data_IF_093015967251
#
_entry.id   IF_093015967251
#
_cell.length_a   1.000
_cell.length_b   1.000
_cell.length_c   1.000
_cell.angle_alpha   90.00
_cell.angle_beta   90.00
_cell.angle_gamma   90.00
#
_symmetry.space_group_name_H-M   'P 1'
#
loop_
_entity.id
_entity.type
_entity.pdbx_description
1 polymer ?
#
# COMPACT_ATOMS: atom_id res chain seq x y z
N UNK A 1 13.81 1.24 -22.16
CA UNK A 1 12.09 1.77 -21.57
C UNK A 1 11.05 0.95 -22.00
N UNK A 2 10.30 1.05 -20.44
CA UNK A 2 8.83 0.21 -21.47
C UNK A 2 7.63 1.79 -21.42
N UNK A 3 7.37 1.36 -22.50
CA UNK A 3 6.00 2.82 -22.60
C UNK A 3 4.73 1.81 -21.96
N UNK A 4 4.29 2.79 -21.24
CA UNK A 4 2.96 2.74 -20.94
C UNK A 4 1.69 3.72 -21.54
N UNK A 5 0.96 3.24 -21.82
CA UNK A 5 -0.57 3.99 -22.67
C UNK A 5 -1.51 3.72 -21.82
N UNK A 6 -2.31 5.26 -21.40
CA UNK A 6 -2.85 5.49 -20.41
C UNK A 6 -3.90 6.20 -20.91
N UNK A 7 -5.34 6.19 -21.18
CA UNK A 7 -6.42 7.39 -21.19
C UNK A 7 -6.26 7.63 -20.37
N UNK A 8 -6.35 9.27 -20.22
CA UNK A 8 -6.77 10.43 -19.42
C UNK A 8 -7.97 10.84 -19.28
N UNK A 9 -9.32 11.26 -18.74
CA UNK A 9 -10.22 12.03 -18.78
C UNK A 9 -9.72 13.17 -18.66
N UNK A 10 -9.99 14.44 -19.81
CA UNK A 10 -9.64 15.87 -20.06
C UNK A 10 -9.33 16.53 -18.79
N UNK A 11 -10.13 16.35 -17.58
CA UNK A 11 -9.56 17.10 -16.28
C UNK A 11 -8.26 16.54 -15.35
N UNK A 12 -7.89 15.29 -16.05
CA UNK A 12 -7.16 14.78 -15.62
C UNK A 12 -5.72 15.22 -16.53
N UNK A 13 -5.69 15.44 -17.85
CA UNK A 13 -4.93 15.36 -18.55
C UNK A 13 -4.75 16.79 -18.27
N UNK A 14 -5.83 18.32 -17.67
CA UNK A 14 -5.46 19.51 -17.63
C UNK A 14 -4.60 19.77 -16.38
N UNK A 15 -4.87 18.66 -15.30
CA UNK A 15 -4.21 18.82 -14.44
C UNK A 15 -2.23 18.10 -14.31
N UNK A 16 -2.14 17.20 -15.21
CA UNK A 16 -0.95 17.01 -15.26
C UNK A 16 -0.29 17.51 -16.06
N UNK A 17 -0.65 18.37 -17.69
CA UNK A 17 -0.18 19.65 -18.15
C UNK A 17 0.22 20.56 -17.03
N UNK A 18 -0.56 21.15 -16.38
CA UNK A 18 -0.53 22.33 -15.41
C UNK A 18 0.72 22.03 -14.24
N UNK A 19 0.43 20.32 -14.02
CA UNK A 19 2.06 20.64 -13.19
C UNK A 19 3.59 20.16 -14.26
N UNK A 20 2.91 19.81 -15.30
CA UNK A 20 4.42 20.47 -16.04
C UNK A 20 4.94 21.26 -16.58
N UNK A 21 3.66 22.57 -16.59
CA UNK A 21 3.96 23.72 -16.82
C UNK A 21 3.97 24.77 -15.62
N UNK A 22 4.42 24.15 -14.29
CA UNK A 22 4.79 24.43 -13.29
C UNK A 22 6.79 24.56 -13.49
N UNK A 23 6.74 23.71 -14.06
CA UNK A 23 8.21 23.58 -14.06
C UNK A 23 9.26 22.52 -13.52
N UNK A 24 8.32 21.90 -12.34
CA UNK A 24 8.62 21.25 -11.88
C UNK A 24 9.30 19.68 -12.05
N UNK A 25 8.42 19.28 -13.62
CA UNK A 25 8.31 17.97 -14.36
C UNK A 25 8.72 18.95 -16.09
N UNK A 26 9.64 17.94 -16.22
CA UNK A 26 9.76 18.13 -18.06
C UNK A 26 8.75 17.29 -19.11
N UNK A 27 8.08 16.61 -18.04
CA UNK A 27 7.24 15.71 -19.07
C UNK A 27 5.44 15.26 -18.35
N UNK A 28 4.56 14.98 -18.96
CA UNK A 28 3.82 14.18 -18.02
C UNK A 28 3.95 12.63 -17.97
N UNK A 29 4.90 12.22 -18.79
CA UNK A 29 5.24 10.73 -18.20
C UNK A 29 6.45 10.48 -17.26
N UNK A 30 7.06 11.89 -16.53
CA UNK A 30 8.33 12.50 -15.48
C UNK A 30 7.07 11.95 -14.09
N UNK A 31 5.94 13.22 -14.07
CA UNK A 31 5.47 13.36 -13.38
C UNK A 31 4.56 12.03 -12.76
N UNK A 32 3.90 11.14 -14.14
CA UNK A 32 3.62 9.87 -13.54
C UNK A 32 4.32 8.74 -12.81
N UNK A 33 5.58 8.78 -13.31
CA UNK A 33 6.22 8.12 -12.46
C UNK A 33 6.75 8.65 -11.26
N UNK A 34 6.55 9.80 -10.72
CA UNK A 34 6.83 10.26 -9.73
C UNK A 34 6.32 9.87 -8.64
N UNK A 35 4.51 10.15 -9.51
CA UNK A 35 3.44 9.69 -8.60
C UNK A 35 3.61 8.03 -8.07
N UNK A 36 3.44 7.55 -9.25
CA UNK A 36 3.93 5.90 -8.90
C UNK A 36 4.98 5.83 -7.61
N UNK A 37 5.89 6.47 -7.93
CA UNK A 37 7.24 5.95 -6.93
C UNK A 37 6.83 6.45 -5.43
N UNK A 38 6.10 7.87 -4.99
CA UNK A 38 5.86 8.20 -3.98
C UNK A 38 4.25 7.27 -3.26
N UNK A 39 3.31 7.03 -4.08
CA UNK A 39 2.61 5.86 -3.72
C UNK A 39 3.21 4.88 -3.40
N UNK A 40 4.36 4.62 -4.10
CA UNK A 40 4.94 2.94 -3.24
C UNK A 40 5.59 3.30 -2.36
N UNK A 41 6.03 4.30 -2.04
CA UNK A 41 6.97 4.89 -0.96
C UNK A 41 5.55 4.99 0.09
N UNK A 42 4.38 5.18 -0.04
CA UNK A 42 3.30 5.76 1.01
C UNK A 42 3.02 4.80 1.50
N UNK A 43 2.70 3.60 0.59
CA UNK A 43 2.25 2.08 0.68
C UNK A 43 3.11 1.36 1.91
N UNK A 44 4.44 1.25 1.34
CA UNK A 44 5.50 0.92 2.46
C UNK A 44 5.70 1.30 3.72
N UNK A 45 5.37 3.00 3.78
CA UNK A 45 5.34 3.64 4.90
C UNK A 45 4.10 3.16 6.07
N UNK A 46 2.88 2.74 5.48
CA UNK A 46 1.76 2.41 6.10
C UNK A 46 1.70 1.05 6.31
N UNK A 47 2.41 0.01 5.57
CA UNK A 47 2.85 -1.48 5.89
C UNK A 47 3.99 -1.36 7.29
N UNK A 48 4.63 -0.64 6.97
CA UNK A 48 5.52 -0.52 8.05
C UNK A 48 5.24 -0.23 9.80
N UNK A 49 4.38 0.94 9.63
CA UNK A 49 3.58 1.57 10.64
C UNK A 49 2.43 0.70 11.17
N UNK A 50 1.64 -0.38 10.09
CA UNK A 50 0.90 -1.38 10.71
C UNK A 50 1.46 -2.39 11.46
N UNK A 51 3.20 -2.74 10.46
CA UNK A 51 3.47 -3.97 11.22
C UNK A 51 4.06 -3.82 12.58
N UNK A 52 4.87 -2.52 12.97
CA UNK A 52 5.29 -1.88 13.92
C UNK A 52 4.37 -2.04 15.26
N UNK A 53 3.18 -1.24 14.76
CA UNK A 53 1.50 -1.38 15.63
C UNK A 53 1.49 -2.88 15.77
N UNK A 54 1.26 -3.60 15.06
CA UNK A 54 1.15 -5.33 15.10
C UNK A 54 2.04 -5.37 16.09
N UNK A 55 3.66 -5.64 16.20
CA UNK A 55 4.46 -5.87 16.88
C UNK A 55 4.31 -5.35 18.81
N UNK A 56 3.99 -4.08 19.18
CA UNK A 56 3.31 -3.58 19.91
C UNK A 56 2.04 -3.72 20.49
N UNK A 57 1.51 -4.45 19.61
CA UNK A 57 -0.20 -5.63 20.31
C UNK A 57 0.25 -6.21 21.04
N UNK A 58 -1.01 -6.84 21.24
CA UNK A 58 -1.29 -7.73 22.36
C UNK A 58 -0.87 -9.28 21.99
N UNK A 59 0.39 -9.80 22.35
CA UNK A 59 0.80 -11.68 22.62
C UNK A 59 -0.50 -12.23 22.25
N UNK A 60 -0.86 -12.73 21.05
CA UNK A 60 -1.23 -13.79 21.05
C UNK A 60 -0.89 -15.44 21.06
N UNK A 61 -1.06 -16.11 22.08
CA UNK A 61 -0.76 -17.57 22.60
C UNK A 61 -1.57 -18.54 21.73
N UNK A 62 -0.84 -19.42 20.96
CA UNK A 62 -1.39 -20.57 20.06
C UNK A 62 -0.91 -21.24 20.47
N UNK A 63 -2.14 -22.65 21.16
CA UNK A 63 -1.21 -23.81 20.79
C UNK A 63 -1.42 -24.43 19.62
N UNK A 64 -0.13 -25.60 19.17
CA UNK A 64 0.22 -26.23 18.12
C UNK A 64 -0.56 -27.57 17.91
N UNK A 65 -1.41 -27.96 18.91
CA UNK A 65 -2.68 -28.34 18.93
C UNK A 65 -3.71 -27.93 18.22
N UNK A 66 -4.40 -26.97 18.51
CA UNK A 66 -5.15 -26.30 18.35
C UNK A 66 -4.92 -25.67 16.24
N UNK A 67 -3.57 -25.13 16.38
CA UNK A 67 -3.36 -25.13 14.84
C UNK A 67 -3.69 -26.00 13.91
N UNK A 68 -3.00 -27.58 14.67
CA UNK A 68 -3.43 -28.71 13.61
C UNK A 68 -4.57 -29.05 13.46
N UNK A 69 -5.70 -29.15 14.60
CA UNK A 69 -6.98 -28.70 14.10
C UNK A 69 -8.03 -28.25 13.56
N UNK A 70 -7.53 -26.44 13.82
CA UNK A 70 -8.76 -25.99 12.63
C UNK A 70 -7.94 -24.92 12.20
N UNK A 71 -6.51 -24.98 11.73
CA UNK A 71 -5.85 -24.07 11.06
C UNK A 71 -5.34 -22.86 11.74
N UNK A 72 -4.33 -22.41 11.19
CA UNK A 72 -3.74 -20.97 11.82
C UNK A 72 -4.43 -19.73 11.62
N UNK A 73 -5.24 -19.37 10.54
CA UNK A 73 -6.01 -18.53 10.17
C UNK A 73 -7.08 -18.59 11.47
N UNK A 74 -8.18 -19.57 11.38
CA UNK A 74 -9.41 -20.08 12.26
C UNK A 74 -8.77 -19.42 14.08
N UNK A 75 -7.98 -20.11 13.79
CA UNK A 75 -7.63 -20.37 15.68
C UNK A 75 -7.30 -18.68 15.68
N UNK A 76 -6.03 -18.15 14.84
CA UNK A 76 -5.95 -16.56 15.02
C UNK A 76 -7.52 -15.91 15.31
N UNK A 77 -7.88 -15.81 14.24
CA UNK A 77 -9.66 -14.98 14.03
C UNK A 77 -10.28 -15.35 15.45
N UNK A 78 -10.29 -16.57 16.11
CA UNK A 78 -11.04 -16.76 17.19
C UNK A 78 -10.18 -16.08 18.29
N UNK A 79 -8.93 -16.19 18.67
CA UNK A 79 -8.43 -15.53 19.45
C UNK A 79 -8.03 -14.31 19.45
N UNK A 80 -8.07 -13.52 18.24
CA UNK A 80 -8.03 -11.84 18.44
C UNK A 80 -9.38 -11.08 18.38
N UNK A 81 -10.63 -12.36 18.62
CA UNK A 81 -11.69 -11.40 18.91
C UNK A 81 -12.53 -11.72 19.94
N UNK A 82 -11.50 -12.39 20.83
CA UNK A 82 -11.70 -12.75 22.53
C UNK A 82 -11.10 -12.04 22.99
N UNK A 83 -9.28 -11.21 22.41
CA UNK A 83 -8.82 -10.38 23.21
C UNK A 83 -9.12 -8.76 23.03
#
# INVERSE_FOLDING_TARGET
MTSLNISLPENLKAYVEGQVSSGDWGTPSEYIRELIRQDKARRMANLEQELLAAAKGPKIELSISEIRKKGLVTALRERARRA
#
